data_IF_853084771609
#
_entry.id   IF_853084771609
#
_cell.length_a   1.000
_cell.length_b   1.000
_cell.length_c   1.000
_cell.angle_alpha   90.00
_cell.angle_beta   90.00
_cell.angle_gamma   90.00
#
_symmetry.space_group_name_H-M   'P 1'
#
loop_
_entity.id
_entity.type
_entity.pdbx_description
1 polymer ?
#
# COMPACT_ATOMS: atom_id res chain seq x y z
N UNK A 1 8.26 14.26 11.36
CA UNK A 1 8.02 13.45 12.07
C UNK A 1 7.05 12.91 11.99
N UNK A 2 6.35 11.12 12.05
CA UNK A 2 5.37 10.72 11.40
C UNK A 2 4.54 9.89 12.82
N UNK A 3 4.04 10.22 13.05
CA UNK A 3 3.21 9.83 14.63
C UNK A 3 2.85 8.22 14.28
N UNK A 4 2.11 8.16 13.17
CA UNK A 4 1.38 7.01 12.91
C UNK A 4 1.87 6.03 11.61
N UNK A 5 2.04 4.90 11.60
CA UNK A 5 2.51 4.52 10.08
C UNK A 5 1.17 3.22 10.34
N UNK A 6 0.20 2.93 9.49
CA UNK A 6 -0.52 1.81 8.95
C UNK A 6 -0.41 0.84 8.22
N UNK A 7 0.32 -0.43 9.00
CA UNK A 7 1.04 -1.52 8.42
C UNK A 7 -0.05 -2.36 7.94
N UNK A 8 0.19 -2.90 6.10
CA UNK A 8 -1.03 -3.54 6.37
C UNK A 8 -0.17 -4.80 5.26
N UNK A 9 1.02 -4.90 5.34
CA UNK A 9 1.85 -6.03 4.63
C UNK A 9 1.33 -7.48 4.93
N UNK A 10 1.34 -7.47 6.35
CA UNK A 10 1.20 -9.00 7.63
C UNK A 10 -0.17 -8.88 6.85
N UNK A 11 -0.78 -8.47 6.30
CA UNK A 11 -2.34 -9.01 6.28
C UNK A 11 -2.12 -9.99 4.71
N UNK A 12 -1.39 -9.25 4.09
CA UNK A 12 -1.13 -10.30 2.68
C UNK A 12 -0.38 -11.15 3.06
N UNK A 13 0.53 -11.40 3.62
CA UNK A 13 1.59 -12.45 4.04
C UNK A 13 0.59 -13.33 4.86
N UNK A 14 -0.51 -13.15 5.85
CA UNK A 14 -1.29 -13.88 5.95
C UNK A 14 -1.90 -14.54 5.15
N UNK A 15 -2.20 -14.14 4.01
CA UNK A 15 -3.06 -14.46 3.06
C UNK A 15 -4.22 -13.89 2.67
N UNK A 16 -4.47 -12.22 3.26
CA UNK A 16 -5.28 -11.62 2.66
C UNK A 16 -5.13 -11.26 1.16
N UNK A 17 -5.84 -11.21 0.45
CA UNK A 17 -6.14 -10.68 -1.47
C UNK A 17 -6.00 -9.20 -1.48
N UNK A 18 -5.35 -8.79 -2.05
CA UNK A 18 -5.56 -7.29 -2.83
C UNK A 18 -6.59 -6.57 -2.58
N UNK A 19 -7.92 -6.78 -2.32
CA UNK A 19 -8.77 -6.06 -2.01
C UNK A 19 -9.15 -6.21 -0.42
N UNK A 20 -8.83 -7.41 0.08
CA UNK A 20 -8.78 -7.02 1.35
C UNK A 20 -7.76 -6.64 2.28
N UNK A 21 -6.38 -6.63 1.96
CA UNK A 21 -5.70 -6.01 2.04
C UNK A 21 -5.73 -4.02 2.28
N UNK A 22 -5.91 -3.48 0.66
CA UNK A 22 -6.67 -2.33 0.27
C UNK A 22 -7.61 -1.81 1.09
N UNK A 23 -8.89 -2.46 1.66
CA UNK A 23 -9.90 -2.46 2.71
C UNK A 23 -9.49 -2.14 3.83
N UNK A 24 -8.96 -3.07 4.25
CA UNK A 24 -8.28 -3.75 5.77
C UNK A 24 -7.47 -1.85 6.14
N UNK A 25 -6.34 -1.78 5.46
CA UNK A 25 -5.41 -0.52 5.78
C UNK A 25 -6.35 0.41 5.68
N UNK A 26 -7.44 0.62 5.21
CA UNK A 26 -8.11 1.91 5.17
C UNK A 26 -9.11 1.82 6.21
N UNK A 27 -9.45 0.62 6.78
CA UNK A 27 -10.59 0.59 7.59
C UNK A 27 -10.08 0.80 9.39
N UNK A 28 -8.58 1.13 9.30
CA UNK A 28 -7.24 1.18 10.32
C UNK A 28 -7.38 2.15 9.86
N UNK A 29 -7.34 2.78 9.38
CA UNK A 29 -6.67 4.33 9.27
C UNK A 29 -8.43 5.44 9.37
N UNK A 30 -9.37 5.42 9.08
CA UNK A 30 -10.62 5.48 9.59
C UNK A 30 -11.07 5.42 10.46
N UNK A 31 -10.44 4.22 11.83
CA UNK A 31 -10.99 4.20 12.64
C UNK A 31 -9.86 4.90 13.81
N UNK A 32 -8.85 5.09 13.29
CA UNK A 32 -7.80 5.79 13.92
C UNK A 32 -8.45 7.74 13.83
N UNK A 33 -8.79 7.73 12.57
CA UNK A 33 -9.32 9.26 12.40
C UNK A 33 -10.49 9.29 12.85
N UNK A 34 -11.15 8.66 13.09
CA UNK A 34 -13.29 8.80 13.70
C UNK A 34 -12.64 9.06 15.14
N UNK A 35 -11.46 8.10 15.92
CA UNK A 35 -11.29 8.52 17.64
C UNK A 35 -10.51 9.67 17.66
N UNK A 36 -9.78 9.95 16.72
CA UNK A 36 -9.32 11.22 16.74
C UNK A 36 -10.18 12.36 16.53
N UNK A 37 -10.87 13.16 15.81
CA UNK A 37 -12.28 13.52 14.92
C UNK A 37 -12.84 13.42 16.00
N UNK A 38 -13.54 12.97 16.73
CA UNK A 38 -14.38 12.74 18.20
C UNK A 38 -13.78 13.05 19.48
N UNK A 39 -12.37 13.22 19.53
CA UNK A 39 -11.55 13.65 21.02
C UNK A 39 -11.68 14.90 20.47
N UNK A 40 -12.68 16.10 21.81
CA UNK A 40 -12.56 17.12 22.11
C UNK A 40 -10.87 17.67 22.60
N UNK A 41 -9.61 16.73 23.08
CA UNK A 41 -8.62 17.45 22.77
C UNK A 41 -7.78 17.92 21.68
N UNK A 42 -8.28 17.68 20.67
CA UNK A 42 -8.08 17.86 19.03
C UNK A 42 -9.05 19.35 18.36
N UNK A 43 -7.96 20.38 17.97
CA UNK A 43 -8.38 21.56 17.49
C UNK A 43 -8.49 20.66 15.88
N UNK A 44 -9.81 21.14 15.06
CA UNK A 44 -9.88 21.26 13.76
C UNK A 44 -8.41 21.39 12.71
N UNK A 45 -7.97 22.44 13.21
CA UNK A 45 -7.17 23.23 12.21
C UNK A 45 -5.66 22.02 12.58
N UNK A 46 -5.46 21.49 13.69
CA UNK A 46 -4.88 19.96 13.75
C UNK A 46 -4.84 19.40 13.43
N UNK A 47 -6.06 18.74 13.56
CA UNK A 47 -6.99 17.42 12.63
C UNK A 47 -6.23 16.88 11.24
N UNK A 48 -6.27 18.06 10.30
CA UNK A 48 -5.85 18.26 9.03
C UNK A 48 -4.46 17.69 9.24
N UNK A 49 -3.68 18.45 10.14
CA UNK A 49 -1.89 18.07 10.04
C UNK A 49 -1.96 17.05 10.28
N UNK A 50 -2.66 16.17 11.42
CA UNK A 50 -2.32 14.93 11.79
C UNK A 50 -2.80 14.03 10.73
N UNK A 51 -3.75 14.13 9.72
CA UNK A 51 -3.90 13.13 8.69
C UNK A 51 -3.08 13.64 7.64
N UNK A 52 -2.78 15.04 7.39
CA UNK A 52 -1.45 14.82 6.51
C UNK A 52 0.30 14.29 6.98
N UNK A 53 -0.05 13.73 8.34
CA UNK A 53 1.00 12.86 8.37
C UNK A 53 1.32 11.51 8.89
N UNK A 54 -0.06 10.85 8.73
CA UNK A 54 -0.03 9.39 8.47
C UNK A 54 0.29 8.78 7.38
N UNK A 55 1.25 8.13 7.74
CA UNK A 55 2.02 6.74 6.73
C UNK A 55 1.48 5.87 6.55
N UNK A 56 1.16 4.73 5.27
CA UNK A 56 0.98 3.37 5.30
C UNK A 56 2.59 3.32 5.01
N UNK A 57 2.65 1.37 5.05
CA UNK A 57 3.44 0.20 4.85
C UNK A 57 2.60 -0.82 4.44
N UNK A 58 2.54 -0.69 2.94
CA UNK A 58 1.77 -1.47 2.49
C UNK A 58 2.48 -3.02 1.60
N UNK A 59 1.96 -3.91 1.05
CA UNK A 59 2.30 -4.90 0.46
C UNK A 59 2.70 -4.80 -1.36
N UNK A 60 3.30 -5.14 -1.98
CA UNK A 60 3.99 -5.92 -3.50
C UNK A 60 3.74 -7.17 -4.02
N UNK A 61 3.03 -7.85 -4.39
CA UNK A 61 3.09 -8.89 -5.14
C UNK A 61 3.09 -9.12 -6.51
N UNK A 62 3.31 -10.59 -6.95
CA UNK A 62 3.80 -10.62 -8.32
C UNK A 62 3.07 -10.15 -9.09
N UNK A 63 1.58 -10.60 -8.75
CA UNK A 63 0.42 -9.93 -9.90
C UNK A 63 0.40 -8.26 -10.16
N UNK A 64 1.78 -7.96 -11.25
CA UNK A 64 2.08 -6.81 -11.64
C UNK A 64 0.49 -5.88 -12.09
N UNK A 65 -0.51 -6.11 -12.83
CA UNK A 65 -1.12 -5.42 -13.48
C UNK A 65 -2.33 -4.85 -12.07
N UNK A 66 -2.48 -6.05 -10.78
CA UNK A 66 -3.21 -5.55 -9.69
C UNK A 66 -2.94 -4.82 -9.10
N UNK A 67 -1.25 -5.01 -8.91
CA UNK A 67 -0.55 -4.32 -7.80
C UNK A 67 -0.35 -3.24 -8.59
N UNK A 68 -0.32 -2.72 -9.62
CA UNK A 68 -0.39 -1.29 -10.02
C UNK A 68 -1.66 -0.30 -9.62
N UNK A 69 -2.66 -1.78 -10.03
CA UNK A 69 -3.92 -0.99 -9.74
C UNK A 69 -4.22 -0.83 -8.40
N UNK A 70 -4.46 -2.01 -7.71
CA UNK A 70 -3.96 -1.32 -6.06
C UNK A 70 -3.35 -0.08 -5.91
N UNK A 71 -1.95 0.17 -5.97
CA UNK A 71 -1.84 1.12 -5.72
C UNK A 71 -2.45 3.00 -5.90
N UNK A 72 -2.83 2.66 -7.27
CA UNK A 72 -3.76 3.82 -7.63
C UNK A 72 -5.39 3.77 -6.99
N UNK A 73 -5.45 2.57 -6.47
CA UNK A 73 -6.91 2.54 -5.89
C UNK A 73 -6.67 2.92 -4.45
N UNK A 74 -6.02 3.16 -3.80
CA UNK A 74 -5.47 3.37 -2.54
C UNK A 74 -5.06 4.93 -2.32
N UNK A 75 -4.41 5.45 -3.18
CA UNK A 75 -4.35 6.76 -4.20
C UNK A 75 -5.98 7.52 -4.01
N UNK A 76 -6.46 7.18 -4.77
CA UNK A 76 -7.40 7.80 -4.77
C UNK A 76 -9.04 7.59 -3.65
N UNK A 77 -9.09 5.94 -3.11
CA UNK A 77 -10.27 5.61 -2.13
C UNK A 77 -9.22 6.91 -0.93
N UNK A 78 -8.27 6.91 -0.73
CA UNK A 78 -7.69 7.64 0.41
C UNK A 78 -7.98 9.35 0.59
N UNK A 79 -7.42 9.66 -1.22
CA UNK A 79 -8.22 10.85 -1.36
C UNK A 79 -9.83 11.18 -0.85
N UNK A 80 -10.36 10.15 -1.64
CA UNK A 80 -12.30 10.67 -1.49
C UNK A 80 -12.42 10.24 0.20
N UNK A 81 -11.99 9.05 1.02
CA UNK A 81 -12.20 9.38 2.74
C UNK A 81 -11.63 10.84 3.28
N UNK A 82 -10.53 11.27 2.84
CA UNK A 82 -10.22 12.18 3.12
C UNK A 82 -10.90 13.63 3.54
N UNK A 83 -11.32 13.61 1.55
CA UNK A 83 -12.36 14.22 1.28
C UNK A 83 -13.89 14.63 1.58
N UNK A 84 -14.43 13.31 1.57
CA UNK A 84 -15.57 13.52 1.58
C UNK A 84 -16.07 12.84 3.46
N UNK A 85 -15.41 11.84 4.17
CA UNK A 85 -15.71 11.61 5.11
C UNK A 85 -15.49 12.74 6.06
N UNK A 86 -13.89 12.87 6.12
CA UNK A 86 -13.34 13.86 6.94
C UNK A 86 -13.75 15.79 6.47
N UNK A 87 -13.91 15.91 5.29
CA UNK A 87 -14.09 17.57 5.14
C UNK A 87 -12.56 17.96 5.03
N UNK A 88 -11.65 17.25 4.92
CA UNK A 88 -10.21 18.07 4.71
C UNK A 88 -10.48 18.78 3.46
N UNK A 89 -9.79 19.53 3.30
CA UNK A 89 -10.24 20.50 1.99
C UNK A 89 -8.91 21.08 1.25
N UNK A 90 -7.76 20.62 2.07
CA UNK A 90 -6.44 21.13 1.16
C UNK A 90 -5.80 19.74 0.46
N UNK A 91 -5.22 19.50 -0.79
CA UNK A 91 -5.36 18.21 -1.01
C UNK A 91 -3.90 18.05 -0.39
N UNK A 92 -2.99 18.86 -0.10
CA UNK A 92 -1.12 18.27 0.13
C UNK A 92 -1.86 17.17 1.63
N UNK A 93 -3.08 17.23 2.62
CA UNK A 93 -3.20 16.64 3.49
C UNK A 93 -3.75 15.04 3.49
N UNK A 94 -4.09 15.05 2.03
CA UNK A 94 -4.92 14.01 1.53
C UNK A 94 -4.20 12.92 0.70
N UNK A 95 -3.04 13.51 0.67
CA UNK A 95 -2.22 12.09 0.05
C UNK A 95 -1.58 11.27 0.68
N UNK A 96 -1.90 10.46 0.05
CA UNK A 96 -1.50 8.42 0.29
C UNK A 96 -0.50 8.89 -0.05
N UNK A 97 0.41 8.45 1.75
CA UNK A 97 1.91 8.33 1.42
C UNK A 97 2.28 7.20 1.76
N UNK A 98 3.08 6.37 1.19
CA UNK A 98 3.16 4.48 1.51
C UNK A 98 4.73 4.09 1.65
N UNK A 99 5.47 3.78 2.41
CA UNK A 99 6.51 2.62 1.52
C UNK A 99 5.89 1.52 1.66
N UNK A 100 6.40 0.43 0.80
CA UNK A 100 6.46 -0.67 0.09
C UNK A 100 7.34 -1.82 0.41
N UNK A 101 6.74 -2.96 1.08
CA UNK A 101 7.46 -4.12 0.96
C UNK A 101 7.32 -5.20 0.04
N UNK A 102 8.51 -5.60 -0.82
CA UNK A 102 7.96 -6.42 -1.88
C UNK A 102 8.19 -7.83 -0.91
N UNK A 103 6.54 -8.18 -1.35
CA UNK A 103 6.38 -9.68 -0.89
C UNK A 103 6.85 -11.02 -1.07
N UNK A 104 7.72 -11.38 0.26
CA UNK A 104 8.55 -12.51 0.60
C UNK A 104 8.07 -14.00 0.38
N UNK A 105 7.23 -14.33 -0.24
CA UNK A 105 5.63 -15.10 -0.16
C UNK A 105 6.15 -16.08 -1.57
N UNK A 106 6.20 -15.23 -2.63
CA UNK A 106 6.55 -15.65 -3.86
C UNK A 106 8.03 -15.81 -4.25
N UNK A 107 8.60 -15.97 -2.93
CA UNK A 107 10.09 -16.58 -3.43
C UNK A 107 10.30 -17.87 -2.59
N UNK A 108 10.72 -18.88 -3.80
CA UNK A 108 11.10 -20.20 -3.75
C UNK A 108 12.70 -20.90 -3.39
N UNK A 109 12.54 -21.61 -2.62
CA UNK A 109 13.94 -22.47 -2.27
C UNK A 109 14.35 -23.06 -3.70
N UNK A 110 13.47 -23.60 -4.70
CA UNK A 110 14.07 -24.19 -5.75
C UNK A 110 14.61 -22.94 -6.80
N UNK A 111 15.72 -23.27 -7.30
CA UNK A 111 16.11 -22.04 -8.51
C UNK A 111 16.32 -20.69 -7.61
N UNK A 112 16.93 -20.93 -6.81
CA UNK A 112 16.59 -19.58 -6.02
C UNK A 112 16.84 -17.78 -6.58
N UNK A 113 17.88 -18.26 -7.39
CA UNK A 113 18.31 -17.20 -8.26
C UNK A 113 17.51 -16.45 -8.80
N UNK A 114 15.77 -17.27 -9.41
CA UNK A 114 14.67 -16.21 -9.97
C UNK A 114 14.33 -15.78 -9.08
N UNK A 115 14.24 -15.82 -7.75
CA UNK A 115 14.04 -14.39 -6.61
C UNK A 115 14.46 -13.55 -7.61
N UNK A 116 15.52 -13.06 -7.56
CA UNK A 116 16.02 -11.64 -8.23
C UNK A 116 15.27 -11.29 -9.29
N UNK A 117 14.32 -11.87 -10.24
CA UNK A 117 13.54 -11.69 -10.96
C UNK A 117 12.05 -11.32 -10.57
N UNK A 118 11.71 -12.12 -9.68
CA UNK A 118 10.10 -12.17 -8.56
C UNK A 118 10.57 -10.50 -8.13
N UNK A 119 11.82 -10.74 -7.43
CA UNK A 119 11.33 -9.18 -6.72
C UNK A 119 11.30 -7.82 -8.07
N UNK A 120 12.15 -8.00 -8.97
CA UNK A 120 12.32 -6.72 -9.61
C UNK A 120 10.76 -6.92 -10.25
N UNK A 121 9.85 -8.01 -10.86
CA UNK A 121 8.52 -8.06 -11.23
C UNK A 121 7.36 -7.42 -9.90
N UNK A 122 7.60 -7.46 -8.96
CA UNK A 122 7.07 -7.04 -7.65
C UNK A 122 7.25 -5.83 -7.74
N UNK A 123 8.54 -4.84 -7.71
CA UNK A 123 8.98 -3.53 -7.03
C UNK A 123 8.37 -2.86 -8.59
N UNK A 124 8.20 -3.43 -9.68
CA UNK A 124 8.10 -2.43 -10.96
C UNK A 124 6.83 -1.97 -10.89
N UNK A 125 5.45 -2.25 -10.64
CA UNK A 125 4.13 -1.77 -9.88
C UNK A 125 4.56 -0.60 -9.48
N UNK A 126 5.45 -0.40 -8.06
CA UNK A 126 5.15 0.87 -7.48
C UNK A 126 6.67 1.98 -8.02
N UNK A 127 7.21 1.45 -8.36
CA UNK A 127 8.51 3.12 -8.88
C UNK A 127 7.92 3.16 -10.68
N UNK A 128 7.31 2.14 -11.38
CA UNK A 128 6.73 3.06 -12.52
C UNK A 128 5.65 3.66 -12.44
N UNK A 129 4.54 3.32 -12.02
CA UNK A 129 3.15 4.40 -11.97
C UNK A 129 3.24 5.30 -11.09
N UNK A 130 3.80 6.73 -11.58
CA UNK A 130 4.55 7.62 -11.18
C UNK A 130 3.28 8.36 -10.22
N UNK A 131 2.22 8.57 -10.81
CA UNK A 131 1.30 9.47 -10.07
C UNK A 131 0.56 8.20 -8.82
N UNK A 132 1.05 7.40 -8.36
CA UNK A 132 0.88 6.69 -7.41
C UNK A 132 1.72 5.88 -7.03
N UNK A 133 3.32 6.25 -7.41
CA UNK A 133 4.55 5.19 -6.88
C UNK A 133 4.86 5.46 -5.04
N UNK A 134 5.27 4.35 -4.93
CA UNK A 134 5.81 4.64 -3.52
C UNK A 134 7.18 5.43 -3.01
N UNK A 135 6.74 6.18 -1.71
CA UNK A 135 7.67 6.87 -1.15
C UNK A 135 9.17 6.14 -1.04
N UNK A 136 8.71 4.93 -0.43
CA UNK A 136 10.03 3.87 0.13
C UNK A 136 10.06 2.69 -0.54
N UNK A 137 10.84 1.97 -0.57
CA UNK A 137 10.64 0.43 -1.43
C UNK A 137 11.70 -0.41 -0.38
N UNK A 138 10.99 -1.41 0.02
CA UNK A 138 11.82 -2.26 0.45
C UNK A 138 11.98 -3.95 0.31
N UNK A 139 13.23 -4.48 -0.18
CA UNK A 139 13.12 -5.37 -1.06
C UNK A 139 13.71 -6.64 -0.14
N UNK A 140 13.17 -8.00 -0.30
CA UNK A 140 13.59 -8.96 0.56
C UNK A 140 15.17 -9.70 -0.56
N UNK A 141 15.68 -10.12 0.17
CA UNK A 141 17.02 -10.72 -0.14
C UNK A 141 16.93 -11.71 -0.79
N UNK A 142 17.47 -12.33 -2.53
CA UNK A 142 16.96 -13.02 -3.39
C UNK A 142 17.12 -14.71 -2.66
N UNK A 143 17.82 -14.83 -1.29
CA UNK A 143 17.74 -16.07 -0.92
C UNK A 143 16.91 -15.95 0.34
N UNK A 144 16.09 -15.31 0.75
CA UNK A 144 15.01 -14.98 1.88
C UNK A 144 14.65 -16.40 2.11
N UNK A 145 14.01 -17.17 1.26
CA UNK A 145 13.61 -18.92 1.48
C UNK A 145 14.14 -19.67 1.89
N UNK A 146 15.79 -19.23 2.24
CA UNK A 146 16.77 -20.73 1.95
C UNK A 146 17.04 -19.93 4.12
N UNK A 147 16.88 -18.71 4.26
CA UNK A 147 17.22 -18.50 5.47
C UNK A 147 17.20 -17.18 5.83
N UNK A 148 18.08 -16.81 7.20
CA UNK A 148 18.95 -15.71 7.37
C UNK A 148 20.01 -14.90 6.10
N UNK A 149 19.50 -13.71 5.35
CA UNK A 149 20.68 -13.43 4.17
C UNK A 149 21.64 -12.79 4.99
N UNK A 150 23.03 -13.18 4.17
CA UNK A 150 24.61 -12.62 4.19
C UNK A 150 24.61 -11.37 4.15
N UNK A 151 25.06 -10.27 4.43
CA UNK A 151 25.37 -9.08 3.76
C UNK A 151 25.25 -8.49 2.17
N UNK A 152 26.15 -9.68 1.69
CA UNK A 152 25.80 -9.48 0.33
C UNK A 152 24.78 -9.83 -0.70
N UNK A 153 24.00 -10.75 0.27
CA UNK A 153 22.75 -10.92 -0.58
C UNK A 153 21.78 -10.26 -0.46
N UNK A 154 21.91 -9.13 0.47
CA UNK A 154 20.92 -7.97 0.57
C UNK A 154 21.73 -6.88 -0.46
N UNK A 155 23.22 -6.99 -0.82
CA UNK A 155 23.31 -5.88 -1.82
C UNK A 155 22.97 -6.39 -3.24
N UNK A 156 22.01 -7.37 -3.61
CA UNK A 156 21.74 -7.72 -4.68
C UNK A 156 20.52 -6.48 -4.83
N UNK A 157 19.35 -6.49 -3.66
CA UNK A 157 18.32 -5.58 -3.45
C UNK A 157 18.54 -3.89 -3.66
N UNK A 158 19.69 -4.03 -2.87
CA UNK A 158 19.83 -2.72 -3.32
C UNK A 158 20.60 -2.42 -4.84
N UNK A 159 21.24 -3.00 -5.30
CA UNK A 159 21.92 -3.23 -6.56
C UNK A 159 20.44 -2.99 -7.82
N UNK A 160 19.43 -3.57 -7.54
CA UNK A 160 18.46 -3.77 -8.62
C UNK A 160 17.51 -2.86 -8.64
N UNK A 161 17.86 -1.67 -7.30
CA UNK A 161 17.07 -0.42 -7.34
C UNK A 161 17.92 0.46 -7.74
N UNK A 162 19.39 0.36 -7.77
CA UNK A 162 20.71 1.25 -8.27
C UNK A 162 19.92 1.06 -10.28
N UNK A 163 20.28 -0.17 -10.24
CA UNK A 163 20.06 -0.53 -11.66
C UNK A 163 18.82 0.09 -12.29
N UNK A 164 17.75 0.09 -11.61
CA UNK A 164 16.32 0.68 -12.19
C UNK A 164 16.14 2.03 -12.34
N UNK A 165 17.43 2.87 -11.60
CA UNK A 165 17.20 4.45 -10.98
C UNK A 165 18.15 5.25 -11.99
N UNK A 166 19.47 4.48 -12.09
CA UNK A 166 20.50 5.17 -13.37
C UNK A 166 21.02 4.45 -14.25
N UNK A 167 20.36 2.82 -14.46
CA UNK A 167 20.69 2.07 -16.08
C UNK A 167 19.35 2.48 -16.92
N UNK A 168 18.36 2.78 -16.33
CA UNK A 168 16.95 2.76 -17.02
C UNK A 168 16.26 4.51 -17.09
N UNK A 169 15.76 4.56 -18.53
CA UNK A 169 14.89 6.00 -18.72
C UNK A 169 13.61 6.24 -17.92
N UNK A 170 13.52 5.22 -17.07
CA UNK A 170 11.65 5.31 -16.37
C UNK A 170 11.53 6.29 -15.70
N UNK A 171 13.16 6.92 -15.37
CA UNK A 171 12.99 8.27 -14.08
C UNK A 171 12.68 9.56 -15.18
N UNK A 172 12.66 9.58 -16.82
CA UNK A 172 12.59 10.72 -17.06
C UNK A 172 11.06 11.04 -17.65
N UNK A 173 10.44 10.17 -17.45
CA UNK A 173 8.88 9.97 -18.04
C UNK A 173 7.94 10.21 -17.28
N UNK A 174 6.33 10.68 -17.50
CA UNK A 174 5.39 10.68 -16.64
C UNK A 174 5.15 9.07 -16.70
N UNK A 175 3.90 9.20 -15.70
CA UNK A 175 3.13 7.56 -16.04
C UNK A 175 2.40 7.88 -16.68
N UNK A 176 3.31 6.10 -17.18
CA UNK A 176 3.16 5.55 -18.27
C UNK A 176 2.42 4.56 -18.69
N UNK A 177 1.57 4.39 -17.58
CA UNK A 177 -0.03 3.99 -17.67
C UNK A 177 -1.49 4.76 -17.79
N UNK A 178 -0.77 6.09 -17.62
CA UNK A 178 -1.74 7.38 -18.02
C UNK A 178 -2.84 6.90 -19.56
N UNK A 179 -4.20 6.74 -19.38
CA UNK A 179 -4.96 6.57 -20.42
C UNK A 179 -5.39 5.15 -20.45
N UNK A 180 -4.60 4.39 -19.76
CA UNK A 180 -5.02 3.19 -19.80
C UNK A 180 -6.17 2.51 -19.27
N UNK A 181 -7.50 1.93 -20.38
CA UNK A 181 -8.77 1.70 -20.20
C UNK A 181 -8.51 0.24 -19.16
N UNK A 182 -7.43 -0.41 -19.31
CA UNK A 182 -7.68 -2.21 -18.60
C UNK A 182 -7.34 -1.45 -16.97
N UNK A 183 -6.31 -0.55 -16.98
CA UNK A 183 -5.84 -0.06 -15.59
C UNK A 183 -7.14 0.29 -15.17
N UNK A 184 -7.73 1.27 -15.48
CA UNK A 184 -8.86 2.08 -15.03
C UNK A 184 -10.38 1.05 -14.98
N UNK A 185 -10.27 0.25 -15.59
CA UNK A 185 -11.05 -1.13 -14.90
C UNK A 185 -10.79 -1.62 -13.67
N UNK A 186 -9.86 -2.01 -13.48
CA UNK A 186 -9.42 -2.93 -12.84
C UNK A 186 -9.58 -1.90 -11.45
N UNK A 187 -8.69 -0.65 -11.35
CA UNK A 187 -9.02 0.00 -10.35
C UNK A 187 -10.54 0.60 -9.77
N UNK A 188 -11.22 0.34 -10.65
CA UNK A 188 -12.83 0.53 -10.34
C UNK A 188 -13.18 -0.35 -9.43
N UNK A 189 -12.55 -1.54 -10.05
CA UNK A 189 -13.35 -2.86 -9.62
C UNK A 189 -12.64 -3.29 -8.17
N UNK A 190 -11.51 -3.06 -8.00
CA UNK A 190 -10.86 -3.26 -6.48
C UNK A 190 -11.77 -1.62 -5.55
N UNK A 191 -11.84 -0.87 -6.02
CA UNK A 191 -12.44 0.55 -5.58
C UNK A 191 -13.83 0.11 -5.13
N UNK A 192 -14.70 -0.64 -6.09
CA UNK A 192 -15.85 -1.05 -5.79
C UNK A 192 -16.02 -2.38 -4.93
N UNK A 193 -15.02 -3.10 -4.76
CA UNK A 193 -14.56 -4.45 -3.87
C UNK A 193 -14.20 -3.81 -2.36
N UNK A 194 -13.53 -2.21 -2.55
CA UNK A 194 -13.19 -2.09 -1.00
C UNK A 194 -14.06 -0.85 -0.42
N UNK A 195 -14.36 -0.51 -1.60
CA UNK A 195 -15.86 -0.01 -0.59
C UNK A 195 -17.45 -1.14 0.09
N UNK A 196 -17.48 -2.13 -0.89
CA UNK A 196 -18.34 -3.42 -0.07
C UNK A 196 -17.66 -3.57 1.40
N UNK A 197 -16.11 -3.95 1.29
CA UNK A 197 -16.05 -4.14 2.82
C UNK A 197 -15.84 -3.21 3.77
N UNK A 198 -15.54 -1.82 3.56
CA UNK A 198 -15.66 -0.87 4.17
C UNK A 198 -16.99 -0.67 4.39
N UNK A 199 -18.55 -0.81 3.76
CA UNK A 199 -19.32 -0.97 4.30
C UNK A 199 -20.20 -1.99 5.27
N UNK A 200 -19.32 -3.16 5.35
CA UNK A 200 -19.25 -3.94 6.26
C UNK A 200 -18.69 -3.58 7.15
N UNK A 201 -17.87 -3.17 7.13
CA UNK A 201 -17.07 -3.26 8.92
C UNK A 201 -18.05 -1.75 9.36
N UNK A 202 -18.45 -0.76 8.73
CA UNK A 202 -19.47 0.03 9.14
C UNK A 202 -20.33 -0.28 9.82
N UNK A 203 -21.34 -0.95 9.28
CA UNK A 203 -22.41 -2.19 9.42
C UNK A 203 -22.28 -3.13 10.95
N UNK A 204 -21.29 -3.45 11.18
CA UNK A 204 -20.59 -3.89 12.24
C UNK A 204 -20.46 -2.78 13.37
N UNK A 205 -20.43 -1.92 13.11
CA UNK A 205 -20.29 -0.47 14.55
C UNK A 205 -18.71 -0.25 13.60
N UNK A 206 -17.96 -0.40 12.91
CA UNK A 206 -16.57 0.24 12.40
C UNK A 206 -15.48 -0.60 12.87
N UNK A 207 -14.26 -0.30 12.79
CA UNK A 207 -12.90 -0.88 13.01
C UNK A 207 -12.78 -1.83 14.38
N UNK A 208 -12.85 -1.11 15.80
CA UNK A 208 -13.15 -1.94 16.75
C UNK A 208 -14.13 -3.32 17.02
N UNK A 209 -15.26 -3.41 16.54
CA UNK A 209 -16.30 -4.05 16.93
C UNK A 209 -15.41 -5.42 15.41
N UNK A 210 -15.10 -5.12 14.62
CA UNK A 210 -15.23 -5.89 13.47
C UNK A 210 -13.41 -6.64 13.84
N UNK A 211 -12.33 -6.12 14.71
CA UNK A 211 -11.47 -6.87 15.23
C UNK A 211 -12.31 -7.59 16.55
N UNK A 212 -12.68 -7.00 17.09
CA UNK A 212 -13.61 -7.90 18.27
C UNK A 212 -14.27 -9.46 17.87
N UNK A 213 -14.73 -9.25 16.97
CA UNK A 213 -15.62 -10.51 16.66
C UNK A 213 -14.85 -11.07 15.64
N UNK A 214 -13.99 -10.79 15.22
CA UNK A 214 -12.92 -11.79 14.25
C UNK A 214 -13.31 -11.69 12.78
N UNK A 215 -13.95 -10.58 12.13
CA UNK A 215 -14.09 -10.09 11.09
C UNK A 215 -12.74 -9.68 10.10
N UNK A 216 -12.14 -9.39 11.14
CA UNK A 216 -10.24 -9.11 10.23
C UNK A 216 -9.70 -10.15 9.92
N UNK A 217 -10.11 -11.52 10.40
CA UNK A 217 -9.28 -12.33 10.39
C UNK A 217 -9.92 -13.84 9.69
N UNK A 218 -11.36 -13.56 9.36
CA UNK A 218 -12.13 -14.53 8.67
C UNK A 218 -11.77 -14.06 7.56
#
# INVERSE_FOLDING_TARGET
WNPINICSYHLQEAGATPEQELSFALATAIGVLEYLHNSEKIKKSLFEKIVGRISFFVNSGMRFVTETAKMASFTELWDEICSKRFKISDPKYRRFRYGMQVNSLGLTELQPENNVYRILIQMLPVVIAKNSRARAVQLPAWNEALGLPRPWDQQWSLRLQQIMAYETDLLEFSDIFEGSKVLKEKINLLKKSAYDQLSKIDKIGGLIPAIENGYLKS
#
